data_IF_961266625219
#
_entry.id   IF_961266625219
#
_cell.length_a   1.000
_cell.length_b   1.000
_cell.length_c   1.000
_cell.angle_alpha   90.00
_cell.angle_beta   90.00
_cell.angle_gamma   90.00
#
_symmetry.space_group_name_H-M   'P 1'
#
loop_
_entity.id
_entity.type
_entity.pdbx_description
1 polymer ?
#
# COMPACT_ATOMS: atom_id res chain seq x y z
N UNK A 1 -51.81 -19.17 -1.96
CA UNK A 1 -50.30 -19.66 -2.14
C UNK A 1 -49.87 -18.55 -2.01
N UNK A 2 -50.35 -17.07 -2.63
CA UNK A 2 -49.46 -15.71 -2.71
C UNK A 2 -48.92 -15.31 -1.42
N UNK A 3 -49.45 -15.78 -0.33
CA UNK A 3 -49.30 -14.81 1.07
C UNK A 3 -47.26 -15.10 1.49
N UNK A 4 -46.85 -16.42 1.00
CA UNK A 4 -45.47 -17.14 1.37
C UNK A 4 -44.14 -16.20 0.45
N UNK A 5 -45.22 -15.56 -0.44
CA UNK A 5 -44.15 -14.61 -1.79
C UNK A 5 -43.59 -13.19 -1.26
N UNK A 6 -44.91 -13.18 -0.78
CA UNK A 6 -44.46 -11.56 0.10
C UNK A 6 -43.91 -11.58 0.94
N UNK A 7 -43.93 -12.08 2.15
CA UNK A 7 -42.48 -12.71 3.34
C UNK A 7 -41.40 -12.80 2.30
N UNK A 8 -41.43 -13.89 1.47
CA UNK A 8 -40.11 -14.08 0.80
C UNK A 8 -39.30 -12.45 0.20
N UNK A 9 -40.25 -12.04 -0.61
CA UNK A 9 -39.81 -10.25 -1.11
C UNK A 9 -39.28 -9.25 -0.13
N UNK A 10 -40.02 -9.44 1.13
CA UNK A 10 -40.03 -8.66 1.97
C UNK A 10 -38.33 -9.25 3.04
N UNK A 11 -38.63 -10.78 3.09
CA UNK A 11 -37.13 -10.82 3.68
C UNK A 11 -35.80 -10.76 3.09
N UNK A 12 -36.21 -10.43 1.26
CA UNK A 12 -35.15 -10.46 0.48
C UNK A 12 -34.94 -8.84 0.64
N UNK A 13 -35.43 -8.17 0.43
CA UNK A 13 -34.98 -6.50 0.92
C UNK A 13 -34.66 -6.00 2.28
N UNK A 14 -34.72 -6.93 3.41
CA UNK A 14 -34.60 -7.07 4.28
C UNK A 14 -33.03 -7.14 4.76
N UNK A 15 -32.68 -8.75 3.81
CA UNK A 15 -31.37 -9.02 3.90
C UNK A 15 -30.31 -7.97 2.83
N UNK A 16 -31.28 -7.19 1.81
CA UNK A 16 -30.14 -6.43 1.08
C UNK A 16 -29.77 -5.44 1.85
N UNK A 17 -30.56 -4.77 2.64
CA UNK A 17 -30.19 -3.33 3.71
C UNK A 17 -29.71 -3.80 5.02
N UNK A 18 -29.67 -4.91 5.35
CA UNK A 18 -29.22 -5.18 6.81
C UNK A 18 -27.73 -6.29 6.51
N UNK A 19 -27.46 -6.43 5.10
CA UNK A 19 -26.37 -7.57 5.40
C UNK A 19 -25.04 -6.78 5.58
N UNK A 20 -25.42 -5.47 4.32
CA UNK A 20 -24.06 -4.57 4.28
C UNK A 20 -24.06 -3.88 5.52
N UNK A 21 -24.73 -3.69 6.07
CA UNK A 21 -24.97 -3.07 7.27
C UNK A 21 -24.34 -3.63 8.30
N UNK A 22 -24.56 -4.76 8.57
CA UNK A 22 -24.32 -5.74 9.43
C UNK A 22 -22.71 -5.99 9.35
N UNK A 23 -22.05 -6.53 8.33
CA UNK A 23 -20.93 -6.69 7.79
C UNK A 23 -19.96 -5.52 8.36
N UNK A 24 -20.43 -4.47 7.93
CA UNK A 24 -19.27 -3.25 8.25
C UNK A 24 -19.27 -3.16 9.83
N UNK A 25 -20.22 -2.89 10.43
CA UNK A 25 -20.46 -2.99 12.04
C UNK A 25 -19.65 -4.06 12.56
N UNK A 26 -19.57 -5.35 11.86
CA UNK A 26 -18.69 -6.26 12.86
C UNK A 26 -17.25 -6.07 12.64
N UNK A 27 -16.97 -5.53 11.25
CA UNK A 27 -15.50 -5.43 11.11
C UNK A 27 -14.77 -4.32 12.54
N UNK A 28 -15.87 -3.11 12.81
CA UNK A 28 -15.54 -2.58 13.76
C UNK A 28 -15.56 -2.87 15.29
N UNK A 29 -16.55 -3.76 15.26
CA UNK A 29 -16.71 -4.41 16.59
C UNK A 29 -15.71 -5.88 16.46
N UNK A 30 -15.36 -6.34 15.77
CA UNK A 30 -14.35 -7.05 15.60
C UNK A 30 -12.77 -7.10 16.06
N UNK A 31 -12.71 -5.43 16.92
CA UNK A 31 -11.57 -5.47 17.65
C UNK A 31 -10.45 -5.24 16.43
N UNK A 32 -10.58 -4.94 15.26
CA UNK A 32 -9.57 -4.97 14.16
C UNK A 32 -9.19 -3.69 14.55
N UNK A 33 -10.16 -2.79 14.47
CA UNK A 33 -9.19 -1.37 14.69
C UNK A 33 -7.88 -1.13 15.92
N UNK A 34 -8.19 -1.92 17.06
CA UNK A 34 -7.58 -2.04 18.16
C UNK A 34 -5.92 -2.81 17.61
N UNK A 35 -6.29 -3.91 17.22
CA UNK A 35 -5.08 -4.11 16.45
C UNK A 35 -4.32 -3.39 15.72
N UNK A 36 -5.38 -2.68 14.64
CA UNK A 36 -4.50 -1.34 14.41
C UNK A 36 -3.66 -0.45 14.56
N UNK A 37 -4.29 0.11 15.80
CA UNK A 37 -3.90 0.89 16.65
C UNK A 37 -2.36 0.70 17.39
N UNK A 38 -3.10 -0.98 17.67
CA UNK A 38 -1.65 -1.78 18.69
C UNK A 38 -0.46 -1.96 17.46
N UNK A 39 -0.93 -1.91 16.47
CA UNK A 39 0.18 -2.08 15.35
C UNK A 39 0.68 -0.56 14.87
N UNK A 40 0.52 0.47 14.87
CA UNK A 40 0.63 1.63 14.66
C UNK A 40 1.75 2.18 15.76
N UNK A 41 1.06 2.50 16.87
CA UNK A 41 2.09 2.50 18.40
C UNK A 41 3.21 1.43 18.39
N UNK A 42 3.58 0.19 17.94
CA UNK A 42 4.39 -0.52 17.66
C UNK A 42 5.11 -0.25 16.89
N UNK A 43 4.85 0.43 15.56
CA UNK A 43 5.67 1.16 14.64
C UNK A 43 6.42 2.31 15.25
N UNK A 44 5.92 2.97 15.50
CA UNK A 44 6.67 4.70 16.55
C UNK A 44 7.52 4.16 17.94
N UNK A 45 7.23 3.08 18.18
CA UNK A 45 8.10 2.27 19.77
C UNK A 45 9.69 1.78 19.20
N UNK A 46 9.35 1.32 17.89
CA UNK A 46 10.75 0.34 17.59
C UNK A 46 11.18 0.41 16.58
N UNK A 47 12.22 0.97 16.53
CA UNK A 47 13.22 1.27 15.47
C UNK A 47 14.84 0.32 15.49
N UNK A 48 14.82 -0.49 16.33
CA UNK A 48 15.86 -1.11 16.18
C UNK A 48 15.98 -2.75 16.42
N UNK A 49 15.24 -3.47 16.72
CA UNK A 49 15.50 -5.54 17.31
C UNK A 49 14.66 -6.02 16.49
N UNK A 50 13.62 -5.74 15.41
CA UNK A 50 12.20 -6.53 14.83
C UNK A 50 12.76 -6.95 13.77
N UNK A 51 13.42 -7.46 13.28
CA UNK A 51 13.36 -8.52 11.99
C UNK A 51 13.25 -9.91 12.09
N UNK A 52 13.53 -10.38 13.41
CA UNK A 52 13.22 -11.92 13.57
C UNK A 52 12.38 -12.24 13.93
N UNK A 53 11.45 -11.79 14.75
CA UNK A 53 10.34 -11.93 15.99
C UNK A 53 9.29 -11.28 14.82
N UNK A 54 8.95 -10.36 13.61
CA UNK A 54 7.96 -9.99 12.89
C UNK A 54 7.96 -11.74 11.77
N UNK A 55 9.07 -11.61 11.51
CA UNK A 55 8.95 -12.71 10.00
C UNK A 55 8.56 -14.11 10.41
N UNK A 56 8.70 -14.46 11.87
CA UNK A 56 8.24 -15.61 12.67
C UNK A 56 6.68 -15.58 13.19
N UNK A 57 6.40 -14.25 13.44
CA UNK A 57 5.31 -14.16 13.77
C UNK A 57 3.65 -14.11 12.51
N UNK A 58 4.41 -13.47 11.44
CA UNK A 58 3.48 -13.50 10.14
C UNK A 58 3.81 -14.97 9.61
N UNK A 59 4.26 -15.71 9.65
CA UNK A 59 4.97 -17.27 9.38
C UNK A 59 3.67 -18.06 9.83
N UNK A 60 3.64 -17.91 10.88
CA UNK A 60 2.95 -18.88 12.22
C UNK A 60 1.08 -18.03 11.49
N UNK A 61 1.09 -16.81 11.81
CA UNK A 61 -0.56 -16.31 11.01
C UNK A 61 -1.10 -16.86 9.70
N UNK A 62 0.05 -17.33 8.71
CA UNK A 62 -0.31 -17.83 7.27
C UNK A 62 -0.05 -19.16 7.50
N UNK A 63 0.25 -19.57 8.33
CA UNK A 63 -0.43 -21.52 8.78
C UNK A 63 -1.16 -21.53 8.94
N UNK A 64 -1.54 -20.65 9.93
CA UNK A 64 -2.99 -20.63 11.09
C UNK A 64 -4.10 -20.36 9.88
N UNK A 65 -3.62 -19.55 8.77
CA UNK A 65 -5.07 -19.35 7.62
C UNK A 65 -4.90 -20.09 7.02
N UNK A 66 -4.29 -20.83 6.42
CA UNK A 66 -4.42 -21.94 5.44
C UNK A 66 -4.60 -23.28 6.25
N UNK A 67 -4.58 -23.66 7.77
CA UNK A 67 -4.99 -24.60 8.46
C UNK A 67 -6.60 -24.49 8.43
N UNK A 68 -7.16 -23.06 9.19
CA UNK A 68 -8.41 -22.46 8.74
C UNK A 68 -9.09 -22.76 7.64
N UNK A 69 -8.48 -22.67 6.63
CA UNK A 69 -9.13 -22.22 5.15
C UNK A 69 -9.44 -24.42 4.85
N UNK A 70 -8.47 -25.09 5.33
CA UNK A 70 -8.56 -26.89 4.84
C UNK A 70 -9.61 -27.29 5.90
N UNK A 71 -9.87 -26.50 7.18
CA UNK A 71 -11.02 -26.90 8.25
C UNK A 71 -12.25 -26.79 7.82
N UNK A 72 -12.55 -25.46 7.49
CA UNK A 72 -14.01 -24.88 7.21
C UNK A 72 -14.13 -25.20 5.92
N UNK A 73 -12.87 -25.78 4.67
CA UNK A 73 -13.38 -26.43 3.18
C UNK A 73 -13.54 -28.08 3.69
N UNK A 74 -13.35 -28.51 4.45
CA UNK A 74 -13.61 -29.93 4.72
C UNK A 74 -14.70 -30.05 5.77
N UNK A 75 -15.11 -29.33 6.53
CA UNK A 75 -16.22 -28.83 7.32
C UNK A 75 -17.65 -28.78 6.34
N UNK A 76 -17.25 -27.75 5.14
CA UNK A 76 -18.50 -28.04 4.39
C UNK A 76 -18.77 -28.96 3.36
N UNK A 77 -17.69 -29.95 2.91
CA UNK A 77 -17.90 -30.72 1.98
C UNK A 77 -18.15 -32.31 2.66
N UNK A 78 -18.11 -32.02 4.26
CA UNK A 78 -18.22 -33.14 4.85
C UNK A 78 -20.27 -33.13 4.91
N UNK A 79 -20.26 -31.66 5.32
CA UNK A 79 -21.66 -31.04 5.30
C UNK A 79 -22.52 -31.51 3.62
N UNK A 80 -21.72 -31.48 2.38
CA UNK A 80 -22.39 -31.95 1.20
C UNK A 80 -22.79 -32.75 0.86
N UNK A 81 -21.75 -33.68 1.85
CA UNK A 81 -21.48 -35.26 1.11
C UNK A 81 -22.75 -36.00 2.16
N UNK A 82 -22.73 -35.28 3.48
CA UNK A 82 -23.77 -36.00 4.74
C UNK A 82 -24.68 -36.20 3.95
N UNK A 83 -25.03 -34.13 3.84
CA UNK A 83 -26.56 -34.28 2.94
C UNK A 83 -27.16 -35.04 1.99
N UNK A 84 -25.77 -35.05 0.92
CA UNK A 84 -26.23 -36.09 -0.36
C UNK A 84 -26.16 -37.36 0.10
N UNK A 85 -25.62 -37.84 0.87
CA UNK A 85 -26.41 -39.72 1.39
C UNK A 85 -27.53 -39.32 2.00
N UNK A 86 -27.88 -38.66 3.14
CA UNK A 86 -29.48 -38.38 3.12
C UNK A 86 -30.38 -38.69 2.49
N UNK A 87 -30.23 -37.70 1.42
CA UNK A 87 -31.04 -37.32 0.30
C UNK A 87 -31.08 -38.75 -0.49
N UNK A 88 -30.04 -39.24 -0.69
CA UNK A 88 -29.86 -40.62 -1.64
C UNK A 88 -30.69 -41.89 -1.11
N UNK A 89 -30.47 -41.80 0.36
CA UNK A 89 -31.71 -42.89 1.44
C UNK A 89 -33.34 -41.98 1.37
N UNK A 90 -33.99 -41.48 1.19
CA UNK A 90 -34.87 -40.69 0.66
C UNK A 90 -35.70 -40.32 1.71
N UNK A 91 -34.55 -40.11 2.67
CA UNK A 91 -34.90 -39.21 3.71
C UNK A 91 -35.36 -38.03 4.01
N UNK A 92 -35.09 -37.14 3.28
CA UNK A 92 -35.63 -35.78 2.73
C UNK A 92 -35.54 -35.38 1.15
N UNK A 93 -36.47 -34.68 0.68
CA UNK A 93 -36.84 -34.07 -0.60
C UNK A 93 -35.24 -33.31 -1.02
N UNK A 94 -34.65 -33.76 -2.50
CA UNK A 94 -34.30 -33.18 -3.48
C UNK A 94 -33.25 -31.97 -3.01
N UNK A 95 -34.39 -31.24 -2.74
CA UNK A 95 -34.71 -29.61 -2.31
C UNK A 95 -33.39 -29.12 -1.57
N UNK A 96 -33.37 -29.78 -0.41
CA UNK A 96 -32.06 -29.35 0.73
C UNK A 96 -31.06 -29.77 0.12
N UNK A 97 -30.67 -30.15 -0.47
CA UNK A 97 -29.19 -30.09 -1.49
C UNK A 97 -29.00 -28.82 -1.84
N UNK A 98 -29.87 -27.79 -2.08
CA UNK A 98 -29.30 -26.73 -2.49
C UNK A 98 -28.92 -25.28 -1.50
N UNK A 99 -29.03 -25.81 0.05
CA UNK A 99 -28.37 -25.15 1.27
C UNK A 99 -26.95 -25.59 1.11
N UNK A 100 -26.48 -27.04 1.02
CA UNK A 100 -24.96 -27.16 1.14
C UNK A 100 -24.20 -26.27 -0.55
N UNK A 101 -24.92 -26.62 -1.82
CA UNK A 101 -24.26 -25.84 -2.46
C UNK A 101 -24.49 -24.00 -2.67
N UNK A 102 -25.94 -23.94 -2.01
CA UNK A 102 -25.25 -22.13 -1.90
C UNK A 102 -24.26 -21.57 -1.22
N UNK A 103 -24.28 -22.84 -0.40
CA UNK A 103 -22.84 -22.49 1.00
C UNK A 103 -21.53 -22.83 0.19
N UNK A 104 -21.50 -23.50 -0.57
CA UNK A 104 -20.36 -23.92 -1.33
C UNK A 104 -19.76 -22.76 -2.42
N UNK A 105 -20.91 -22.11 -3.17
CA UNK A 105 -20.94 -20.76 -3.87
C UNK A 105 -20.35 -19.83 -3.09
N UNK A 106 -20.79 -19.52 -2.20
CA UNK A 106 -20.95 -18.34 -1.35
C UNK A 106 -18.93 -18.59 -0.61
N UNK A 107 -18.41 -19.55 -0.02
CA UNK A 107 -17.20 -20.04 -0.01
C UNK A 107 -16.48 -20.05 -0.92
N UNK A 108 -16.70 -20.54 -2.20
CA UNK A 108 -15.73 -19.99 -3.12
C UNK A 108 -16.10 -18.38 -3.94
N UNK A 109 -16.76 -17.51 -3.41
CA UNK A 109 -16.70 -15.97 -3.78
C UNK A 109 -15.66 -15.70 -3.08
N UNK A 110 -15.85 -16.08 -1.54
CA UNK A 110 -15.49 -15.19 -0.31
C UNK A 110 -13.84 -15.64 -0.56
N UNK A 111 -13.06 -17.15 -0.71
CA UNK A 111 -12.04 -17.64 -1.33
C UNK A 111 -11.39 -16.77 -2.35
N UNK A 112 -12.03 -16.47 -3.47
CA UNK A 112 -11.52 -15.58 -4.26
C UNK A 112 -11.56 -14.29 -4.10
N UNK A 113 -12.00 -13.47 -3.27
CA UNK A 113 -11.98 -12.34 -3.21
C UNK A 113 -10.85 -12.05 -1.87
N UNK A 114 -10.64 -13.16 -1.02
CA UNK A 114 -9.22 -13.33 -0.28
C UNK A 114 -8.40 -13.65 -0.81
N UNK A 115 -8.33 -14.42 -2.34
CA UNK A 115 -6.87 -14.15 -2.92
C UNK A 115 -6.45 -13.30 -3.69
N UNK A 116 -7.59 -12.24 -3.96
CA UNK A 116 -7.63 -11.09 -4.89
C UNK A 116 -6.70 -10.34 -4.16
N UNK A 117 -7.24 -9.86 -2.49
CA UNK A 117 -6.69 -9.43 -1.23
C UNK A 117 -5.45 -8.93 -1.49
N UNK A 118 -5.11 -10.51 -1.09
CA UNK A 118 -3.52 -11.24 -0.97
C UNK A 118 -2.42 -10.91 -2.22
N UNK A 119 -3.15 -11.55 -3.28
CA UNK A 119 -2.31 -10.58 -4.88
C UNK A 119 -1.62 -9.51 -4.72
N UNK A 120 -2.49 -8.69 -4.63
CA UNK A 120 -2.40 -7.25 -4.52
C UNK A 120 -1.55 -6.58 -3.48
N UNK A 121 -1.80 -7.21 -2.41
CA UNK A 121 -0.75 -7.00 -1.31
C UNK A 121 0.95 -7.63 -1.50
N UNK A 122 0.87 -8.82 -2.22
CA UNK A 122 2.00 -9.26 -2.25
C UNK A 122 2.82 -8.65 -4.01
N UNK A 123 1.87 -7.70 -4.73
CA UNK A 123 2.24 -7.26 -5.69
C UNK A 123 3.51 -5.68 -4.94
N UNK A 124 2.54 -5.41 -4.46
CA UNK A 124 2.68 -3.63 -3.46
C UNK A 124 4.21 -4.29 -2.83
N UNK A 125 4.39 -5.28 -2.08
CA UNK A 125 5.19 -5.61 -1.12
C UNK A 125 6.94 -5.89 -2.25
N UNK A 126 6.42 -6.79 -3.48
CA UNK A 126 7.10 -6.69 -4.45
C UNK A 126 7.92 -5.99 -5.50
N UNK A 127 7.27 -4.85 -5.24
CA UNK A 127 7.68 -3.41 -5.73
C UNK A 127 8.33 -2.68 -4.94
N UNK A 128 8.05 -2.61 -3.72
CA UNK A 128 9.03 -1.75 -2.62
C UNK A 128 10.36 -2.84 -2.88
N UNK A 129 10.55 -4.28 -2.27
CA UNK A 129 11.42 -4.80 -2.06
C UNK A 129 12.38 -4.61 -3.44
N UNK A 130 11.65 -5.02 -5.05
CA UNK A 130 12.64 -4.06 -5.79
C UNK A 130 13.20 -2.75 -5.62
N UNK A 131 12.65 -1.66 -5.18
CA UNK A 131 13.14 -0.25 -4.91
C UNK A 131 14.24 -0.05 -3.82
N UNK A 132 13.53 -0.99 -2.38
CA UNK A 132 14.79 -1.08 -1.72
C UNK A 132 16.25 -2.28 -2.13
N UNK A 133 16.09 -3.04 -2.64
CA UNK A 133 17.00 -3.94 -2.98
C UNK A 133 18.21 -3.47 -4.19
N UNK A 134 17.66 -2.48 -4.80
CA UNK A 134 18.18 -1.44 -5.86
C UNK A 134 19.54 -0.84 -5.39
N UNK A 135 20.39 -1.46 -5.60
CA UNK A 135 21.98 -0.72 -5.20
C UNK A 135 21.73 0.28 -5.71
N UNK A 136 21.54 1.49 -5.00
CA UNK A 136 22.36 2.49 -5.49
C UNK A 136 23.75 2.87 -5.75
N UNK A 137 23.67 2.99 -7.03
CA UNK A 137 25.18 2.84 -7.60
C UNK A 137 25.43 4.14 -6.88
N UNK A 138 26.28 4.76 -5.66
CA UNK A 138 27.10 5.70 -4.90
C UNK A 138 28.52 5.72 -5.76
N UNK A 139 28.50 5.20 -6.69
CA UNK A 139 29.69 5.80 -7.82
C UNK A 139 30.06 7.07 -8.16
N UNK A 140 30.63 7.87 -7.77
CA UNK A 140 30.56 9.44 -8.42
C UNK A 140 31.16 8.90 -9.63
N UNK A 141 30.48 8.73 -11.01
CA UNK A 141 30.94 8.89 -12.23
C UNK A 141 32.43 9.63 -12.45
N UNK A 142 33.34 9.37 -11.91
CA UNK A 142 34.65 10.47 -12.76
C UNK A 142 34.28 9.61 -13.75
N UNK A 143 33.98 10.22 -15.07
CA UNK A 143 34.32 10.10 -16.33
C UNK A 143 35.83 10.68 -16.54
N UNK A 144 36.86 9.83 -15.63
CA UNK A 144 37.99 10.29 -16.43
C UNK A 144 38.39 9.53 -17.89
N UNK A 145 38.45 10.05 -18.53
CA UNK A 145 39.03 9.15 -20.05
C UNK A 145 40.45 9.53 -19.80
N UNK A 146 41.26 8.45 -19.49
CA UNK A 146 42.52 8.02 -19.86
C UNK A 146 42.78 7.31 -20.72
N UNK A 147 43.30 8.27 -22.11
CA UNK A 147 43.18 7.43 -22.94
C UNK A 147 45.12 7.17 -23.24
N UNK A 148 45.42 6.12 -22.55
CA UNK A 148 46.58 5.69 -22.58
C UNK A 148 46.86 3.83 -22.14
N UNK A 149 46.59 2.97 -23.62
CA UNK A 149 47.31 1.87 -23.60
C UNK A 149 48.22 1.54 -23.20
N UNK A 150 48.22 0.37 -21.83
CA UNK A 150 48.94 -0.48 -21.88
C UNK A 150 47.98 -1.82 -20.92
N UNK A 151 48.26 -2.97 -21.85
CA UNK A 151 47.79 -4.07 -20.83
C UNK A 151 49.19 -4.44 -20.22
N UNK A 152 49.01 -4.69 -18.81
CA UNK A 152 49.54 -4.94 -18.05
C UNK A 152 48.77 -6.17 -17.58
N UNK A 153 48.81 -7.79 -17.93
CA UNK A 153 48.62 -9.08 -16.93
C UNK A 153 49.71 -8.92 -15.88
N UNK A 154 49.35 -8.37 -15.06
CA UNK A 154 49.70 -8.39 -13.40
C UNK A 154 49.07 -9.38 -13.29
N UNK A 155 50.25 -10.58 -13.12
CA UNK A 155 49.72 -11.82 -11.85
C UNK A 155 49.88 -10.91 -10.35
N UNK A 156 48.61 -11.14 -9.94
CA UNK A 156 48.47 -10.43 -8.42
C UNK A 156 49.07 -11.20 -7.72
N UNK A 157 50.17 -11.15 -7.08
CA UNK A 157 51.26 -11.16 -5.82
C UNK A 157 50.64 -9.70 -5.29
N UNK A 158 49.63 -9.39 -4.08
CA UNK A 158 49.65 -8.78 -3.49
C UNK A 158 50.67 -8.38 -2.52
N UNK A 159 51.48 -7.65 -2.62
CA UNK A 159 52.44 -7.23 -1.90
C UNK A 159 51.97 -5.52 -1.47
N UNK A 160 51.21 -5.56 0.39
CA UNK A 160 51.53 -4.52 0.78
C UNK A 160 52.76 -3.25 0.66
N UNK A 161 52.80 -2.94 -0.43
CA UNK A 161 53.62 -1.50 -0.93
C UNK A 161 53.18 -0.05 0.23
N UNK A 162 54.21 -0.15 1.58
CA UNK A 162 53.86 1.19 2.18
C UNK A 162 53.70 2.71 1.27
N UNK A 163 53.14 3.27 1.65
CA UNK A 163 52.70 4.87 1.27
C UNK A 163 54.01 5.57 0.90
N UNK A 164 55.07 4.91 1.66
CA UNK A 164 56.42 5.78 1.48
C UNK A 164 56.94 5.69 -0.08
N UNK A 165 56.85 4.56 -0.27
CA UNK A 165 57.70 3.81 -1.25
C UNK A 165 56.99 4.12 -2.42
N UNK A 166 55.55 4.68 -2.36
CA UNK A 166 55.11 5.17 -3.80
C UNK A 166 55.62 6.45 -4.35
N UNK A 167 56.61 5.81 -5.64
CA UNK A 167 57.13 7.31 -6.65
C UNK A 167 56.29 8.23 -7.13
N UNK A 168 55.51 7.90 -6.38
CA UNK A 168 53.64 8.45 -7.31
C UNK A 168 53.24 9.59 -6.32
N UNK A 169 53.07 9.43 -4.74
CA UNK A 169 52.38 10.32 -3.70
C UNK A 169 53.40 11.16 -3.14
N UNK A 170 54.66 11.62 -3.38
CA UNK A 170 55.12 12.68 -3.16
C UNK A 170 55.33 14.28 -3.91
N UNK A 171 54.48 14.51 -4.86
CA UNK A 171 54.37 15.95 -5.33
C UNK A 171 53.67 16.76 -4.84
N UNK A 172 54.07 17.57 -3.80
CA UNK A 172 53.24 18.76 -4.06
C UNK A 172 53.15 19.61 -4.89
N UNK A 173 52.02 19.86 -5.55
CA UNK A 173 51.91 19.96 -7.05
C UNK A 173 51.20 21.28 -6.85
N UNK A 174 52.16 22.94 -6.52
CA UNK A 174 51.46 24.08 -6.18
C UNK A 174 50.98 24.31 -7.31
N UNK A 175 49.71 24.37 -7.26
CA UNK A 175 48.95 24.90 -8.38
C UNK A 175 48.99 26.30 -8.42
N UNK A 176 49.15 26.64 -10.17
CA UNK A 176 49.85 28.39 -9.78
C UNK A 176 48.27 28.71 -10.04
N UNK A 177 48.28 29.86 -8.97
CA UNK A 177 47.38 30.43 -8.95
C UNK A 177 46.19 31.30 -10.33
N UNK A 178 46.91 31.50 -11.45
CA UNK A 178 46.19 32.35 -12.27
C UNK A 178 45.81 30.31 -13.00
N UNK A 179 45.54 29.33 -12.78
CA UNK A 179 44.65 28.72 -13.16
C UNK A 179 42.88 29.23 -12.87
N UNK A 180 42.27 28.42 -13.92
CA UNK A 180 40.51 29.00 -13.41
C UNK A 180 40.13 28.34 -12.29
N UNK A 181 39.72 29.44 -11.18
CA UNK A 181 39.61 29.67 -9.91
C UNK A 181 38.53 28.99 -9.73
N UNK A 182 37.86 27.98 -8.91
CA UNK A 182 36.92 27.49 -8.79
C UNK A 182 35.68 28.67 -8.82
N UNK A 183 35.09 28.54 -9.12
CA UNK A 183 33.79 29.53 -9.21
C UNK A 183 32.55 28.44 -9.20
N UNK A 184 31.57 28.88 -8.07
CA UNK A 184 30.30 28.26 -7.70
C UNK A 184 29.40 28.58 -9.09
N UNK A 185 28.81 27.43 -8.89
CA UNK A 185 28.06 27.36 -10.30
C UNK A 185 26.63 27.62 -9.44
N UNK A 186 25.99 28.86 -10.53
CA UNK A 186 24.61 29.42 -9.90
C UNK A 186 23.19 28.26 -10.10
N UNK A 187 23.09 27.49 -8.95
CA UNK A 187 21.53 26.33 -8.96
C UNK A 187 20.53 27.29 -8.90
N UNK A 188 19.13 27.10 -9.57
CA UNK A 188 17.84 27.83 -9.46
C UNK A 188 17.36 27.48 -8.37
N UNK A 189 16.37 28.81 -7.85
CA UNK A 189 15.66 28.53 -6.23
C UNK A 189 14.76 27.08 -5.68
N UNK A 190 14.76 26.42 -5.24
CA UNK A 190 14.02 25.15 -5.11
C UNK A 190 12.47 25.63 -5.19
N UNK A 191 11.42 24.55 -5.96
CA UNK A 191 10.53 25.50 -5.90
C UNK A 191 9.43 25.64 -4.72
N UNK A 192 9.72 24.86 -3.71
CA UNK A 192 9.21 25.24 -2.04
C UNK A 192 9.30 26.80 -2.04
N UNK A 193 10.24 27.80 -2.63
CA UNK A 193 10.88 29.04 -2.16
C UNK A 193 9.85 29.51 -3.03
N UNK A 194 9.28 29.47 -4.24
CA UNK A 194 8.46 30.30 -4.74
C UNK A 194 6.60 30.04 -4.82
N UNK A 195 6.83 28.68 -4.19
CA UNK A 195 5.38 28.32 -3.97
C UNK A 195 4.54 29.37 -3.06
N UNK A 196 3.36 29.78 -3.14
CA UNK A 196 2.20 30.44 -2.14
C UNK A 196 2.47 30.10 -0.67
N UNK A 197 2.65 30.89 0.35
CA UNK A 197 2.11 30.47 1.81
C UNK A 197 0.87 29.96 2.24
N UNK A 198 1.03 28.54 2.73
CA UNK A 198 -0.17 27.93 2.71
C UNK A 198 -1.03 28.84 3.70
N UNK A 199 -2.34 29.48 3.62
CA UNK A 199 -3.62 30.19 4.25
C UNK A 199 -3.84 29.69 5.17
N UNK A 200 -3.30 29.97 6.26
CA UNK A 200 -3.73 29.25 7.89
C UNK A 200 -5.07 29.25 8.17
N UNK A 201 -5.45 28.33 8.60
CA UNK A 201 -7.44 28.35 8.55
C UNK A 201 -7.38 29.14 10.00
N UNK A 202 -8.10 30.37 10.50
CA UNK A 202 -7.89 31.06 11.36
C UNK A 202 -9.69 31.10 12.03
N UNK A 203 -9.98 29.76 12.38
CA UNK A 203 -11.05 29.45 13.49
C UNK A 203 -11.11 30.07 14.53
N UNK A 204 -12.35 30.70 15.29
CA UNK A 204 -12.62 31.12 16.37
C UNK A 204 -13.61 29.91 16.50
N UNK A 205 -13.18 29.36 18.00
CA UNK A 205 -14.02 28.19 18.39
C UNK A 205 -14.68 28.66 19.84
N UNK A 206 -16.17 28.75 19.44
CA UNK A 206 -17.26 29.13 20.96
C UNK A 206 -17.58 28.06 21.72
N UNK A 207 -16.83 28.04 22.56
CA UNK A 207 -16.88 26.87 23.69
C UNK A 207 -17.45 27.25 24.74
N UNK A 208 -18.56 28.32 24.69
CA UNK A 208 -20.36 28.45 25.08
C UNK A 208 -21.09 27.66 24.51
N UNK A 209 -21.21 26.84 23.86
CA UNK A 209 -22.80 26.62 23.60
C UNK A 209 -22.32 24.89 23.34
N UNK A 210 -22.72 23.87 24.10
CA UNK A 210 -22.83 22.14 24.43
C UNK A 210 -23.32 21.97 22.62
N UNK A 211 -22.32 21.15 22.67
CA UNK A 211 -22.71 19.73 21.33
C UNK A 211 -22.02 20.29 19.74
N UNK A 212 -21.65 21.57 19.89
CA UNK A 212 -21.30 22.34 18.69
C UNK A 212 -19.87 21.95 18.67
N UNK A 213 -19.01 20.91 18.68
CA UNK A 213 -17.41 20.23 18.66
C UNK A 213 -17.72 19.29 19.08
N UNK A 214 -18.39 18.54 17.65
CA UNK A 214 -18.11 16.77 17.08
C UNK A 214 -17.45 16.78 15.94
N UNK A 215 -16.85 15.68 15.67
CA UNK A 215 -15.92 15.21 14.52
C UNK A 215 -16.65 15.11 13.72
N UNK A 216 -17.77 15.27 13.23
CA UNK A 216 -18.53 15.19 12.41
C UNK A 216 -18.35 16.67 11.70
N UNK A 217 -18.90 17.76 12.58
CA UNK A 217 -18.71 18.82 12.20
C UNK A 217 -17.51 19.53 11.49
N UNK A 218 -16.03 18.99 12.21
CA UNK A 218 -14.95 19.22 11.80
C UNK A 218 -14.75 18.93 10.20
N UNK A 219 -14.96 17.31 10.09
CA UNK A 219 -14.87 16.68 8.18
C UNK A 219 -15.87 17.31 7.51
N UNK A 220 -17.53 17.99 7.79
CA UNK A 220 -17.91 18.86 7.35
C UNK A 220 -17.91 20.27 6.83
N UNK A 221 -17.06 21.45 8.04
CA UNK A 221 -16.75 22.21 7.65
C UNK A 221 -15.00 22.07 6.77
N UNK A 222 -14.34 21.18 6.78
CA UNK A 222 -13.56 21.18 6.15
C UNK A 222 -13.67 20.75 4.52
N UNK A 223 -14.31 19.61 4.84
CA UNK A 223 -14.58 19.33 3.30
C UNK A 223 -15.42 20.49 2.26
N UNK A 224 -15.77 21.35 2.99
CA UNK A 224 -16.46 22.75 2.41
C UNK A 224 -15.45 23.84 1.80
N UNK A 225 -14.43 23.61 2.57
CA UNK A 225 -12.78 24.84 2.28
C UNK A 225 -11.87 23.88 1.27
N UNK A 226 -11.80 22.48 1.34
CA UNK A 226 -10.83 21.64 0.66
C UNK A 226 -11.11 21.50 -1.27
N UNK A 227 -10.81 21.65 -2.31
CA UNK A 227 -10.83 21.44 -3.21
C UNK A 227 -11.31 19.84 -3.31
N UNK A 228 -12.99 19.78 -3.93
CA UNK A 228 -13.66 18.70 -4.44
C UNK A 228 -12.24 18.12 -4.85
N UNK A 229 -12.15 16.24 -4.84
CA UNK A 229 -11.41 15.29 -5.47
C UNK A 229 -11.46 15.58 -6.84
N UNK A 230 -12.46 15.73 -7.55
CA UNK A 230 -12.17 16.18 -8.82
C UNK A 230 -11.72 17.60 -9.30
N UNK A 231 -11.73 18.44 -8.62
CA UNK A 231 -11.14 19.89 -8.84
C UNK A 231 -9.10 19.39 -8.73
N UNK A 232 -8.61 18.50 -7.87
CA UNK A 232 -7.59 18.46 -7.13
C UNK A 232 -6.89 17.30 -8.25
N UNK A 233 -7.12 16.93 -8.97
CA UNK A 233 -6.88 15.68 -10.07
C UNK A 233 -7.18 16.92 -11.58
N UNK A 234 -6.24 17.38 -12.30
CA UNK A 234 -6.12 18.17 -13.53
C UNK A 234 -6.91 17.70 -14.81
N UNK A 235 -7.68 16.37 -14.72
CA UNK A 235 -8.02 14.95 -15.53
C UNK A 235 -8.99 15.71 -16.44
N UNK A 236 -9.42 16.38 -16.20
CA UNK A 236 -10.92 17.13 -16.93
C UNK A 236 -9.96 18.34 -17.91
N UNK A 237 -8.85 18.47 -17.47
CA UNK A 237 -8.03 19.39 -18.45
C UNK A 237 -7.29 18.99 -19.48
N UNK A 238 -6.64 18.30 -18.80
CA UNK A 238 -5.50 16.79 -19.78
C UNK A 238 -7.01 16.02 -20.61
N UNK A 239 -7.82 15.93 -20.47
CA UNK A 239 -8.90 15.11 -21.56
C UNK A 239 -9.75 16.51 -22.49
N UNK A 240 -9.96 17.71 -22.12
CA UNK A 240 -9.75 18.58 -22.96
C UNK A 240 -8.49 18.95 -23.61
N UNK A 241 -7.29 19.59 -23.23
CA UNK A 241 -6.48 19.39 -24.02
C UNK A 241 -5.98 18.33 -25.14
N UNK A 242 -6.46 17.09 -25.24
CA UNK A 242 -6.82 15.63 -25.74
C UNK A 242 -7.64 16.14 -26.80
N UNK A 243 -8.55 16.96 -26.08
CA UNK A 243 -10.00 16.66 -27.13
C UNK A 243 -9.52 18.10 -28.74
N UNK A 244 -9.25 19.22 -27.50
CA UNK A 244 -8.84 20.54 -28.53
C UNK A 244 -7.52 20.62 -28.62
N UNK A 245 -6.71 19.96 -29.27
CA UNK A 245 -5.13 19.45 -29.18
C UNK A 245 -4.42 21.52 -29.96
N UNK A 246 -5.16 22.32 -29.71
CA UNK A 246 -4.75 23.95 -30.37
C UNK A 246 -4.93 24.58 -29.76
N UNK A 247 -5.74 24.71 -28.44
CA UNK A 247 -5.95 25.33 -27.69
C UNK A 247 -5.53 25.66 -26.36
N UNK A 248 -3.89 25.79 -26.28
CA UNK A 248 -2.84 26.43 -25.02
C UNK A 248 -3.79 27.83 -25.11
N UNK A 249 -3.88 28.45 -24.28
CA UNK A 249 -4.71 29.60 -23.83
C UNK A 249 -3.71 30.08 -22.82
N UNK A 250 -2.71 30.62 -24.08
CA UNK A 250 -1.66 31.78 -22.90
C UNK A 250 -2.06 32.88 -23.57
N UNK A 251 -3.42 33.92 -22.82
CA UNK A 251 -3.53 35.22 -22.85
C UNK A 251 -3.17 35.59 -21.14
#
# INVERSE_FOLDING_TARGET
MASGFIYLIILGMWAAYFLPKWITSHDEASGKSAERYKSAMRVVGETGSLNSISSSTESIKRQNQIANRRIIFGSLTLSFVVIGALCALGVFPTLILLIPTTAFAIYIVNVRRQLIAAQLQGRRVRAFEKILTATVITEPVARVTFSSRVDFVAENNEHWIPLIERTDTAGVIVIPKDGPTWQPTSVPRPTYTTAAKAIPSNRIIDLTIPGVWSTSHQIEGEGDLLPSRDELFDQELEENAAINKFGAVNE
#
